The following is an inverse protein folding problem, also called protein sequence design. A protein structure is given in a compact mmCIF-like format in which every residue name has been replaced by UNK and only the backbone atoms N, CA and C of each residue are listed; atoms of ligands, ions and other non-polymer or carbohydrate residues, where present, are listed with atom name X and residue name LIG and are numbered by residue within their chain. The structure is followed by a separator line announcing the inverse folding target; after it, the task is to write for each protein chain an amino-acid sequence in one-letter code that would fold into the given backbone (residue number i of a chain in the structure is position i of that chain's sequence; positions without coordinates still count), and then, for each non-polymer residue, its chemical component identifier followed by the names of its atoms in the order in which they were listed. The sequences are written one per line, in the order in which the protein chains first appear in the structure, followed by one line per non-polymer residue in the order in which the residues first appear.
data_IF_068531399865
#
_entry.id   IF_068531399865
#
_cell.length_a   1.000
_cell.length_b   1.000
_cell.length_c   1.000
_cell.angle_alpha   90.00
_cell.angle_beta   90.00
_cell.angle_gamma   90.00
#
_symmetry.space_group_name_H-M   'P 1'
#
loop_
_entity.id
_entity.type
_entity.pdbx_description
1 polymer ?
#
# COMPACT_ATOMS: atom_id res chain seq x y z
N UNK A 1 -14.18 -4.41 14.17
CA UNK A 1 -13.29 -4.07 13.05
C UNK A 1 -13.03 -4.97 11.52
N UNK A 2 -13.48 -4.29 10.53
CA UNK A 2 -13.47 -5.29 9.77
C UNK A 2 -12.24 -5.90 8.70
N UNK A 3 -11.79 -6.84 8.97
CA UNK A 3 -11.13 -7.41 7.99
C UNK A 3 -10.73 -7.27 6.88
N UNK A 4 -9.70 -6.99 5.95
CA UNK A 4 -9.46 -6.77 4.91
C UNK A 4 -10.35 -7.56 3.80
N UNK A 5 -10.35 -8.92 4.16
CA UNK A 5 -11.34 -10.14 3.89
C UNK A 5 -12.71 -9.48 3.77
N UNK A 6 -13.57 -8.86 4.78
CA UNK A 6 -14.80 -8.53 5.09
C UNK A 6 -15.12 -7.20 3.70
N UNK A 7 -13.86 -6.29 3.70
CA UNK A 7 -14.34 -5.32 2.90
C UNK A 7 -14.34 -6.17 1.46
N UNK A 8 -13.50 -6.87 1.16
CA UNK A 8 -13.72 -7.25 -0.51
C UNK A 8 -15.11 -8.41 -0.81
N UNK A 9 -15.67 -8.87 0.31
CA UNK A 9 -17.24 -9.18 0.02
C UNK A 9 -18.16 -8.18 -0.40
N UNK A 10 -18.38 -7.18 -0.01
CA UNK A 10 -19.01 -6.08 0.18
C UNK A 10 -19.74 -6.15 -1.07
N UNK A 11 -20.73 -6.17 -1.69
CA UNK A 11 -21.41 -6.87 -3.09
C UNK A 11 -21.74 -5.18 -3.53
N UNK A 12 -21.80 -4.00 -2.91
CA UNK A 12 -21.86 -2.45 -3.22
C UNK A 12 -20.61 -1.81 -3.77
N UNK A 13 -20.87 -1.75 -5.08
CA UNK A 13 -18.71 -1.37 -5.20
C UNK A 13 -18.61 0.03 -4.28
N UNK A 14 -19.51 1.03 -4.59
CA UNK A 14 -19.53 1.90 -3.76
C UNK A 14 -19.11 1.90 -2.23
N UNK A 15 -20.05 1.18 -1.19
CA UNK A 15 -20.26 0.50 -0.52
C UNK A 15 -18.36 0.30 -0.36
N UNK A 16 -18.00 -0.83 -1.20
CA UNK A 16 -16.63 -1.72 -0.90
C UNK A 16 -15.67 -0.47 -1.22
N UNK A 17 -15.88 0.23 -1.87
CA UNK A 17 -14.74 1.80 -2.23
C UNK A 17 -14.34 2.47 -0.80
N UNK A 18 -15.83 2.79 -0.32
CA UNK A 18 -16.13 3.80 1.17
C UNK A 18 -14.87 2.91 2.38
N UNK A 19 -15.51 1.54 2.33
CA UNK A 19 -14.78 0.88 3.51
C UNK A 19 -13.35 0.67 3.07
N UNK A 20 -12.97 0.14 1.64
CA UNK A 20 -11.61 0.54 1.65
C UNK A 20 -10.93 1.29 1.97
N UNK A 21 -11.51 2.94 1.02
CA UNK A 21 -10.72 3.56 1.52
C UNK A 21 -10.82 3.72 2.85
N UNK A 22 -11.40 3.90 3.94
CA UNK A 22 -11.46 3.80 5.10
C UNK A 22 -10.43 3.08 6.12
N UNK A 23 -10.37 1.90 5.32
CA UNK A 23 -8.97 0.77 6.19
C UNK A 23 -8.10 1.82 5.61
N UNK A 24 -7.74 1.98 4.41
CA UNK A 24 -6.40 2.64 4.12
C UNK A 24 -5.70 3.78 4.50
N UNK A 25 -6.77 5.02 4.97
CA UNK A 25 -7.13 5.35 5.96
C UNK A 25 -6.69 5.49 7.59
N UNK A 26 -7.24 4.72 7.84
CA UNK A 26 -7.36 4.18 9.34
C UNK A 26 -5.89 3.82 9.53
N UNK A 27 -5.36 2.48 8.61
CA UNK A 27 -3.91 1.91 8.69
C UNK A 27 -2.61 3.04 8.53
N UNK A 28 -3.22 4.06 7.84
CA UNK A 28 -2.20 5.01 7.30
C UNK A 28 -1.24 4.45 5.70
N UNK A 29 -2.18 3.41 5.36
CA UNK A 29 -1.37 2.93 4.41
C UNK A 29 -1.24 4.03 2.97
N UNK A 30 -0.44 3.68 2.18
CA UNK A 30 -0.23 4.61 0.74
C UNK A 30 -1.03 3.66 0.03
N UNK A 31 -1.40 4.32 -1.10
CA UNK A 31 -2.53 3.72 -2.38
C UNK A 31 -1.14 3.19 -3.38
N UNK A 32 0.13 3.44 -3.34
CA UNK A 32 0.95 3.21 -4.26
C UNK A 32 1.35 1.39 -3.95
N UNK A 33 1.29 1.37 -1.92
CA UNK A 33 2.04 -0.27 -1.93
C UNK A 33 1.08 -1.39 -2.26
N UNK A 34 1.87 -2.66 -3.65
CA UNK A 34 1.42 -2.99 -3.53
C UNK A 34 0.09 -3.67 -3.57
N UNK A 35 -0.52 -4.20 -2.74
CA UNK A 35 -1.76 -5.01 -2.81
C UNK A 35 -2.78 -3.40 -2.61
N UNK A 36 -2.18 -2.94 -2.18
CA UNK A 36 -3.73 -1.27 -1.94
C UNK A 36 -4.03 -0.87 -3.61
N UNK A 37 -2.76 -0.73 -4.46
CA UNK A 37 -3.01 -0.60 -5.33
C UNK A 37 -3.56 -1.62 -6.47
N UNK A 38 -3.72 -2.68 -6.22
CA UNK A 38 -4.02 -4.23 -6.61
C UNK A 38 -5.61 -3.75 -6.24
N UNK A 39 -6.16 -3.72 -5.28
CA UNK A 39 -7.10 -3.85 -4.70
C UNK A 39 -7.91 -3.10 -5.48
N UNK A 40 -7.53 -1.64 -5.23
CA UNK A 40 -8.16 -0.37 -5.87
C UNK A 40 -8.26 -0.07 -7.56
N UNK A 41 -6.93 -0.67 -7.92
CA UNK A 41 -6.98 -0.38 -9.38
C UNK A 41 -8.41 -2.03 -9.45
N UNK A 42 -8.64 -3.20 -9.07
CA UNK A 42 -9.67 -4.09 -9.13
C UNK A 42 -11.45 -3.31 -8.83
N UNK A 43 -11.45 -2.47 -7.84
CA UNK A 43 -12.56 -2.07 -7.75
C UNK A 43 -12.55 -0.76 -8.49
N UNK A 44 -11.65 -0.24 -9.00
CA UNK A 44 -12.24 1.14 -10.66
C UNK A 44 -12.08 0.32 -11.53
N UNK A 45 -11.81 -0.85 -12.06
CA UNK A 45 -11.85 -1.54 -13.41
C UNK A 45 -13.30 -1.69 -13.13
N UNK A 46 -13.86 -2.80 -11.89
CA UNK A 46 -15.34 -3.08 -12.13
C UNK A 46 -16.19 -2.07 -12.04
N UNK A 47 -16.14 -0.74 -11.65
CA UNK A 47 -16.54 0.76 -11.73
C UNK A 47 -16.79 1.24 -12.85
N UNK A 48 -15.77 1.27 -13.56
CA UNK A 48 -15.55 1.64 -15.34
C UNK A 48 -16.76 0.66 -16.28
N UNK A 49 -16.52 -0.90 -15.84
CA UNK A 49 -17.26 -1.82 -16.61
C UNK A 49 -19.14 -1.26 -16.21
N UNK A 50 -19.16 -0.81 -14.77
CA UNK A 50 -20.60 -0.89 -14.89
C UNK A 50 -21.03 0.80 -14.84
N UNK A 51 -20.05 1.23 -15.09
CA UNK A 51 -20.56 3.32 -15.51
C UNK A 51 -20.59 4.29 -14.21
N UNK A 52 -20.43 3.13 -13.20
CA UNK A 52 -20.15 4.03 -11.69
C UNK A 52 -18.90 4.50 -11.31
N UNK A 53 -17.85 4.63 -12.18
CA UNK A 53 -16.02 4.83 -11.68
C UNK A 53 -16.12 6.35 -11.00
N UNK A 54 -16.46 7.50 -11.53
CA UNK A 54 -16.71 8.64 -10.42
C UNK A 54 -17.28 8.80 -9.08
N UNK A 55 -19.06 8.01 -8.86
CA UNK A 55 -18.69 7.50 -7.43
C UNK A 55 -18.28 7.09 -6.66
N UNK A 56 -17.68 5.89 -7.15
CA UNK A 56 -16.79 4.88 -7.06
C UNK A 56 -15.57 5.80 -6.05
N UNK A 57 -14.81 6.23 -7.18
CA UNK A 57 -13.80 6.68 -6.81
C UNK A 57 -13.64 8.30 -5.57
N UNK A 58 -15.21 9.18 -5.83
CA UNK A 58 -15.83 9.77 -4.69
C UNK A 58 -15.64 9.11 -3.34
N UNK A 59 -16.25 8.00 -3.71
CA UNK A 59 -16.50 7.23 -2.17
C UNK A 59 -15.32 6.64 -1.52
N UNK A 60 -14.41 6.32 -2.50
CA UNK A 60 -13.10 5.84 -2.29
C UNK A 60 -11.91 6.82 -1.23
N UNK A 61 -11.57 8.06 -1.73
CA UNK A 61 -11.56 9.42 -1.35
C UNK A 61 -12.49 10.01 -0.22
N UNK A 62 -13.80 9.62 -0.15
CA UNK A 62 -14.39 10.20 0.89
C UNK A 62 -14.01 9.63 2.45
N UNK A 63 -14.29 7.77 2.40
CA UNK A 63 -13.57 6.70 3.02
C UNK A 63 -11.67 7.16 3.59
N UNK A 64 -11.31 7.54 2.67
CA UNK A 64 -9.86 7.70 3.19
C UNK A 64 -9.84 8.91 4.10
N UNK A 65 -10.46 10.05 4.04
CA UNK A 65 -10.16 11.39 4.85
C UNK A 65 -11.00 10.65 6.34
N UNK A 66 -12.20 10.03 6.36
CA UNK A 66 -12.86 9.89 7.37
C UNK A 66 -12.18 8.54 8.53
N UNK A 67 -11.27 7.51 7.61
CA UNK A 67 -10.07 6.78 8.11
C UNK A 67 -9.14 7.75 8.33
N UNK A 68 -8.54 8.74 8.02
CA UNK A 68 -7.53 9.62 9.03
C UNK A 68 -8.11 10.32 9.86
N UNK A 69 -9.49 11.15 9.77
CA UNK A 69 -9.53 11.60 10.81
C UNK A 69 -10.01 10.50 12.23
N UNK A 70 -10.40 9.45 11.76
CA UNK A 70 -10.86 8.17 13.14
C UNK A 70 -9.33 7.50 13.61
N UNK A 71 -8.07 7.34 12.82
CA UNK A 71 -6.83 6.99 12.91
C UNK A 71 -6.64 8.31 14.09
N UNK A 72 -6.04 9.61 13.86
CA UNK A 72 -6.02 10.58 14.61
C UNK A 72 -6.87 10.87 15.75
N UNK A 73 -8.29 10.30 16.02
CA UNK A 73 -9.35 10.37 17.14
C UNK A 73 -8.31 9.25 17.92
N UNK A 74 -8.26 8.01 17.54
CA UNK A 74 -7.82 6.70 18.30
C UNK A 74 -6.62 6.79 18.76
N UNK A 75 -5.45 7.64 18.03
CA UNK A 75 -4.28 7.91 18.56
C UNK A 75 -4.07 9.02 19.84
N UNK A 76 -5.25 10.19 19.72
CA UNK A 76 -5.31 10.61 20.66
C UNK A 76 -6.03 10.21 22.12
N UNK A 77 -6.63 9.49 21.84
CA UNK A 77 -7.85 8.55 22.87
C UNK A 77 -6.48 7.25 23.29
N UNK A 78 -5.12 7.22 22.33
CA UNK A 78 -4.62 6.44 23.12
C UNK A 78 -4.85 4.59 22.80
N UNK A 79 -5.94 4.49 22.28
CA UNK A 79 -6.22 3.26 21.55
C UNK A 79 -5.51 2.66 19.99
N UNK A 80 -4.67 3.19 19.95
CA UNK A 80 -3.75 3.11 18.29
C UNK A 80 -2.45 3.35 18.78
N UNK A 81 -0.97 3.00 18.13
CA UNK A 81 -0.11 3.78 18.40
C UNK A 81 -0.11 4.24 17.02
N UNK A 82 0.62 5.31 16.61
CA UNK A 82 1.18 5.51 15.63
C UNK A 82 2.32 4.81 14.72
N UNK A 83 1.39 3.76 14.14
CA UNK A 83 2.89 2.92 13.43
C UNK A 83 3.20 2.98 11.99
N UNK A 84 4.36 3.49 12.17
CA UNK A 84 5.04 3.72 10.51
C UNK A 84 4.71 2.27 9.67
N UNK A 85 4.19 2.17 9.01
CA UNK A 85 3.66 1.47 7.73
C UNK A 85 4.68 0.14 7.39
N UNK A 86 3.59 -0.52 8.67
CA UNK A 86 4.30 -2.36 8.73
C UNK A 86 3.39 -2.69 8.23
N UNK A 87 3.78 -4.12 7.19
CA UNK A 87 2.88 -4.65 6.17
C UNK A 87 2.09 -5.78 7.11
N UNK A 88 1.24 -6.13 6.69
CA UNK A 88 0.48 -6.96 6.96
C UNK A 88 1.06 -8.47 6.48
N UNK A 89 1.35 -9.45 6.92
CA UNK A 89 2.01 -10.59 6.14
C UNK A 89 0.46 -11.54 5.87
N UNK A 90 -0.74 -11.42 6.17
CA UNK A 90 -1.74 -12.28 5.75
C UNK A 90 -3.06 -11.66 4.99
N UNK A 91 -2.75 -11.85 3.18
CA UNK A 91 -3.53 -11.34 2.82
C UNK A 91 -3.70 -12.25 1.70
N UNK A 92 -4.18 -13.41 1.78
CA UNK A 92 -4.67 -14.62 1.11
C UNK A 92 -4.88 -14.24 0.15
N UNK A 93 -5.06 -13.54 -0.81
CA UNK A 93 -5.63 -12.92 -2.24
C UNK A 93 -5.85 -14.50 -3.19
N UNK A 94 -7.34 -14.93 -2.71
CA UNK A 94 -7.84 -16.00 -3.77
C UNK A 94 -7.61 -15.83 -5.18
N UNK A 95 -6.41 -16.42 -5.54
CA UNK A 95 -6.14 -16.00 -7.07
C UNK A 95 -6.92 -17.31 -7.65
N UNK A 96 -8.33 -16.50 -8.58
CA UNK A 96 -8.59 -17.08 -9.72
C UNK A 96 -7.47 -17.96 -10.74
N UNK A 97 -7.80 -19.16 -10.46
CA UNK A 97 -6.46 -20.15 -11.52
C UNK A 97 -6.50 -19.40 -12.65
N UNK A 98 -4.84 -19.15 -12.64
CA UNK A 98 -4.21 -19.16 -13.88
C UNK A 98 -2.78 -19.88 -13.69
N UNK A 99 -3.59 -21.41 -14.30
CA UNK A 99 -2.97 -22.20 -14.76
C UNK A 99 -1.55 -22.18 -14.77
N UNK A 100 -1.07 -23.14 -14.02
CA UNK A 100 0.84 -23.70 -13.35
C UNK A 100 1.76 -23.23 -14.98
N UNK A 101 2.66 -21.99 -13.90
CA UNK A 101 4.00 -22.44 -14.70
C UNK A 101 4.81 -22.11 -13.37
N UNK A 102 5.84 -22.98 -13.02
CA UNK A 102 6.73 -22.93 -11.89
C UNK A 102 7.62 -21.94 -12.04
N UNK A 103 7.83 -21.01 -11.24
CA UNK A 103 8.71 -19.61 -11.05
C UNK A 103 10.08 -20.08 -10.33
N UNK A 104 9.97 -21.50 -9.95
CA UNK A 104 11.33 -21.90 -9.57
C UNK A 104 12.54 -22.08 -10.01
N UNK A 105 12.74 -20.95 -11.32
CA UNK A 105 13.81 -21.10 -12.29
C UNK A 105 13.90 -19.42 -12.58
N UNK A 106 13.96 -18.41 -11.92
CA UNK A 106 14.06 -16.90 -11.97
C UNK A 106 15.81 -17.12 -11.41
N UNK A 107 16.51 -17.81 -12.01
CA UNK A 107 18.07 -17.15 -11.62
C UNK A 107 18.20 -15.73 -11.83
N UNK A 108 18.02 -15.16 -10.68
CA UNK A 108 18.55 -13.82 -10.88
C UNK A 108 20.63 -13.38 -10.86
N UNK A 109 20.45 -12.85 -11.51
CA UNK A 109 22.20 -12.77 -11.81
C UNK A 109 22.65 -12.10 -10.61
N UNK A 110 24.08 -13.03 -10.29
CA UNK A 110 24.76 -12.74 -9.32
C UNK A 110 25.56 -11.09 -9.15
N UNK A 111 25.23 -10.44 -8.73
CA UNK A 111 26.12 -8.89 -8.56
C UNK A 111 27.78 -8.79 -9.11
N UNK A 112 27.84 -10.38 -9.29
CA UNK A 112 29.38 -10.15 -10.03
C UNK A 112 29.25 -9.69 -11.69
N UNK A 113 27.64 -10.47 -12.33
CA UNK A 113 26.91 -9.85 -13.99
C UNK A 113 26.61 -8.73 -13.97
N UNK A 114 26.78 -8.02 -13.06
CA UNK A 114 25.79 -6.89 -13.31
C UNK A 114 26.64 -5.85 -14.36
N UNK A 115 26.20 -5.51 -15.41
CA UNK A 115 27.02 -4.61 -16.71
C UNK A 115 27.31 -3.13 -15.65
N UNK A 116 28.74 -2.48 -15.97
CA UNK A 116 29.36 -1.67 -15.33
C UNK A 116 28.89 -0.29 -15.50
N UNK A 117 27.82 -0.56 -16.04
CA UNK A 117 27.54 0.94 -16.53
C UNK A 117 26.07 1.50 -15.46
N UNK A 118 26.17 0.77 -14.78
CA UNK A 118 25.10 1.26 -12.95
C UNK A 118 26.37 1.86 -12.34
N UNK A 119 27.18 2.81 -12.67
CA UNK A 119 27.89 3.49 -11.78
C UNK A 119 26.64 3.94 -10.37
N UNK A 120 27.42 3.80 -9.29
CA UNK A 120 27.30 3.51 -7.87
C UNK A 120 26.73 5.29 -7.56
N UNK A 121 25.71 5.27 -7.31
CA UNK A 121 25.48 6.53 -6.82
C UNK A 121 26.44 7.23 -5.48
N UNK A 122 27.07 8.53 -6.18
CA UNK A 122 27.98 9.03 -5.34
C UNK A 122 27.10 9.41 -3.57
N UNK A 123 27.25 8.80 -2.94
CA UNK A 123 26.47 8.98 -1.82
C UNK A 123 27.34 10.53 -1.21
N UNK A 124 26.37 10.96 -1.14
CA UNK A 124 26.93 12.32 -0.07
C UNK A 124 27.75 12.83 0.90
N UNK A 125 28.58 13.76 0.27
CA UNK A 125 29.77 13.74 0.78
C UNK A 125 29.48 14.77 2.39
N UNK A 126 29.46 13.96 4.01
CA UNK A 126 29.38 14.70 4.71
C UNK A 126 29.94 15.85 4.90
N UNK A 127 29.65 16.85 5.53
CA UNK A 127 30.27 18.35 5.90
C UNK A 127 31.47 17.72 6.69
N UNK A 128 32.43 18.48 6.14
CA UNK A 128 33.87 18.57 7.38
C UNK A 128 34.09 18.75 8.52
N UNK A 129 32.70 19.37 9.37
CA UNK A 129 32.37 19.96 10.55
C UNK A 129 32.76 18.86 11.73
N UNK A 130 32.34 17.69 11.80
CA UNK A 130 32.51 17.14 12.43
C UNK A 130 33.93 16.27 13.27
N UNK A 131 34.96 17.21 13.04
CA UNK A 131 36.58 16.92 13.09
C UNK A 131 36.75 18.08 13.41
N UNK A 132 37.08 18.73 14.40
CA UNK A 132 37.60 19.83 15.43
C UNK A 132 37.41 19.88 16.60
N UNK A 133 38.04 19.76 18.11
CA UNK A 133 39.49 20.08 18.32
C UNK A 133 39.53 19.57 19.81
N UNK A 134 40.56 18.78 19.76
CA UNK A 134 41.46 18.96 21.43
C UNK A 134 42.62 19.85 21.09
N UNK A 135 42.79 21.04 21.61
CA UNK A 135 44.27 21.49 22.15
C UNK A 135 44.03 22.12 23.02
#
# INVERSE_FOLDING_TARGET
MDKPEEILNEKDIIKRAYKFGFYVGLHGHTDWFGWVAEVKKKIYEEAKHLGVYEEVKKAYIKGKKAGRVEREKRIHLGLMKQTTSEIPEKIKIVSIERNRGSIASLNFPKIEDMPKTIKKPRFFRLPKILRGGEE
#
